data_IF_459655692001
#
_entry.id   IF_459655692001
#
_cell.length_a   1.000
_cell.length_b   1.000
_cell.length_c   1.000
_cell.angle_alpha   90.00
_cell.angle_beta   90.00
_cell.angle_gamma   90.00
#
_symmetry.space_group_name_H-M   'P 1'
#
loop_
_entity.id
_entity.type
_entity.pdbx_description
1 polymer ?
#
# COMPACT_ATOMS: atom_id res chain seq x y z
N UNK A 1 5.72 -1.54 0.02
CA UNK A 1 4.96 -0.34 -0.04
C UNK A 1 5.60 0.78 0.64
N UNK A 2 5.64 0.18 2.14
CA UNK A 2 6.88 0.84 3.00
C UNK A 2 7.99 1.83 2.51
N UNK A 3 8.63 1.04 1.27
CA UNK A 3 10.13 1.51 0.37
C UNK A 3 9.25 2.89 -0.02
N UNK A 4 8.29 2.35 -0.97
CA UNK A 4 7.36 3.38 -1.87
C UNK A 4 6.99 5.12 -1.02
N UNK A 5 6.76 4.57 0.43
CA UNK A 5 6.61 5.43 1.28
C UNK A 5 7.61 6.11 1.90
N UNK A 6 8.92 6.30 1.14
CA UNK A 6 9.62 7.32 1.60
C UNK A 6 10.35 7.75 0.32
N UNK A 7 9.80 7.26 -0.64
CA UNK A 7 10.49 7.66 -2.17
C UNK A 7 11.67 6.62 -2.73
N UNK A 8 11.74 5.71 -1.80
CA UNK A 8 12.95 4.89 -2.25
C UNK A 8 12.56 3.44 -2.69
N UNK A 9 14.02 3.35 -3.86
CA UNK A 9 13.99 2.43 -4.56
C UNK A 9 14.23 1.15 -3.88
N UNK A 10 13.50 0.06 -4.00
CA UNK A 10 13.45 -1.57 -3.58
C UNK A 10 15.32 -1.88 -4.56
N UNK A 11 15.48 -2.72 -3.83
CA UNK A 11 17.18 -3.52 -4.19
C UNK A 11 17.47 -4.86 -4.02
N UNK A 12 16.63 -5.26 -2.97
CA UNK A 12 16.85 -6.26 -2.00
C UNK A 12 16.00 -6.99 -0.99
N UNK A 13 15.77 -7.91 -1.15
CA UNK A 13 14.71 -9.21 -0.56
C UNK A 13 15.18 -10.21 0.10
N UNK A 14 14.74 -10.37 1.26
CA UNK A 14 15.27 -12.00 1.84
C UNK A 14 13.93 -12.35 2.46
N UNK A 15 14.02 -13.84 2.60
CA UNK A 15 12.59 -14.27 3.33
C UNK A 15 12.92 -15.27 4.58
N UNK A 16 12.51 -15.40 5.43
CA UNK A 16 12.38 -16.31 6.60
C UNK A 16 11.17 -16.97 6.55
N UNK A 17 10.89 -18.17 6.61
CA UNK A 17 9.53 -19.08 6.44
C UNK A 17 10.05 -20.31 7.45
N UNK A 18 8.99 -20.46 8.62
CA UNK A 18 8.90 -21.79 9.39
C UNK A 18 7.45 -22.20 8.90
N UNK A 19 7.80 -23.53 8.48
CA UNK A 19 7.05 -24.17 7.50
C UNK A 19 6.52 -25.46 8.54
N UNK A 20 5.21 -26.19 8.28
CA UNK A 20 5.08 -27.37 8.86
C UNK A 20 6.00 -28.25 8.16
N UNK A 21 5.95 -29.61 9.19
CA UNK A 21 6.71 -30.48 8.22
C UNK A 21 5.86 -31.67 7.21
N UNK A 22 4.40 -31.33 7.51
CA UNK A 22 3.30 -32.14 6.24
C UNK A 22 3.24 -31.47 5.18
N UNK A 23 3.67 -30.07 5.05
CA UNK A 23 3.47 -28.82 4.03
C UNK A 23 4.22 -29.86 2.82
N UNK A 24 3.41 -29.24 1.67
CA UNK A 24 3.54 -30.28 0.03
C UNK A 24 4.75 -29.27 -0.49
N UNK A 25 5.96 -30.18 -0.93
CA UNK A 25 6.81 -29.55 -2.02
C UNK A 25 6.26 -28.43 -2.46
N UNK A 26 5.13 -28.97 -3.54
CA UNK A 26 4.31 -28.19 -4.49
C UNK A 26 4.19 -27.34 -3.91
N UNK A 27 3.50 -27.04 -2.82
CA UNK A 27 3.09 -25.89 -2.10
C UNK A 27 4.44 -24.26 -2.05
N UNK A 28 5.86 -24.60 -1.86
CA UNK A 28 6.78 -24.48 -1.20
C UNK A 28 7.07 -23.43 -2.77
N UNK A 29 7.29 -24.88 -3.90
CA UNK A 29 7.56 -24.04 -4.92
C UNK A 29 6.75 -23.33 -5.91
N UNK A 30 5.27 -23.11 -5.60
CA UNK A 30 4.34 -22.64 -6.01
C UNK A 30 4.42 -21.26 -5.34
N UNK A 31 4.87 -21.07 -3.97
CA UNK A 31 4.67 -19.67 -3.56
C UNK A 31 6.25 -19.25 -3.56
N UNK A 32 7.08 -19.82 -4.08
CA UNK A 32 8.73 -19.14 -4.15
C UNK A 32 8.73 -18.61 -6.03
N UNK A 33 7.79 -19.39 -6.79
CA UNK A 33 7.16 -19.13 -8.46
C UNK A 33 6.67 -17.30 -7.98
N UNK A 34 5.63 -17.26 -6.87
CA UNK A 34 5.10 -16.20 -6.75
C UNK A 34 6.11 -14.64 -6.71
N UNK A 35 6.97 -15.32 -5.07
CA UNK A 35 8.34 -14.20 -4.77
C UNK A 35 8.84 -14.03 -5.76
N UNK A 36 9.62 -14.86 -6.59
CA UNK A 36 10.47 -14.48 -8.43
C UNK A 36 9.44 -13.87 -8.76
N UNK A 37 7.92 -13.76 -9.29
CA UNK A 37 7.72 -13.19 -10.09
C UNK A 37 7.51 -11.76 -9.80
N UNK A 38 7.12 -11.61 -8.42
CA UNK A 38 6.88 -9.74 -7.90
C UNK A 38 8.37 -9.58 -7.52
N UNK A 39 9.49 -10.04 -7.23
CA UNK A 39 10.61 -9.47 -7.51
C UNK A 39 11.06 -8.84 -8.67
N UNK A 40 10.61 -10.07 -9.94
CA UNK A 40 11.06 -9.42 -11.16
C UNK A 40 10.27 -8.08 -11.96
N UNK A 41 9.14 -8.19 -11.30
CA UNK A 41 8.24 -7.21 -11.48
C UNK A 41 8.21 -5.82 -11.28
N UNK A 42 9.38 -5.99 -10.12
CA UNK A 42 9.67 -4.55 -9.42
C UNK A 42 11.17 -4.49 -9.36
N UNK A 43 12.27 -5.22 -10.00
CA UNK A 43 13.08 -5.32 -10.21
C UNK A 43 14.06 -5.24 -8.72
N UNK A 44 13.71 -6.11 -7.95
CA UNK A 44 14.01 -6.74 -6.93
C UNK A 44 15.15 -7.88 -6.82
N UNK A 45 16.04 -8.05 -6.16
CA UNK A 45 16.94 -9.32 -6.11
C UNK A 45 16.45 -10.00 -5.00
N UNK A 46 16.26 -11.36 -5.13
CA UNK A 46 16.09 -12.12 -4.38
C UNK A 46 17.22 -12.26 -3.55
N UNK A 47 18.00 -12.36 -2.27
CA UNK A 47 18.56 -12.55 -2.16
C UNK A 47 19.19 -14.03 -1.28
N UNK A 48 17.83 -14.20 -0.83
CA UNK A 48 17.91 -16.02 -0.24
C UNK A 48 16.99 -15.78 1.28
N UNK A 49 17.46 -16.37 2.33
CA UNK A 49 16.74 -16.46 3.45
C UNK A 49 17.04 -17.45 4.56
N UNK A 50 16.13 -18.13 5.37
CA UNK A 50 16.06 -19.56 5.26
C UNK A 50 14.94 -19.85 6.13
N UNK A 51 15.09 -21.67 6.46
CA UNK A 51 13.80 -22.03 6.41
C UNK A 51 13.89 -23.12 7.35
N UNK A 52 12.93 -22.91 8.48
CA UNK A 52 12.79 -23.18 9.65
C UNK A 52 11.53 -24.49 9.64
N UNK A 53 11.64 -25.13 10.48
CA UNK A 53 10.12 -25.86 11.29
C UNK A 53 9.20 -25.39 11.75
N UNK A 54 7.83 -25.53 12.19
CA UNK A 54 6.71 -24.77 12.55
C UNK A 54 5.78 -25.82 13.26
N UNK A 55 5.46 -25.71 13.94
CA UNK A 55 4.42 -26.95 14.95
C UNK A 55 2.97 -26.12 14.27
N UNK A 56 2.54 -24.90 14.28
CA UNK A 56 1.37 -24.57 14.15
C UNK A 56 1.29 -23.20 12.56
N UNK A 57 0.89 -24.02 11.24
CA UNK A 57 0.73 -23.31 10.25
C UNK A 57 2.00 -22.81 9.72
N UNK A 58 1.93 -21.94 8.40
CA UNK A 58 3.04 -20.78 7.85
C UNK A 58 2.92 -20.04 8.42
N UNK A 59 4.65 -19.34 8.52
CA UNK A 59 5.05 -18.22 9.11
C UNK A 59 6.09 -17.53 7.89
N UNK A 60 5.48 -16.90 7.16
CA UNK A 60 6.37 -15.66 6.47
C UNK A 60 6.98 -14.63 6.63
N UNK A 61 7.97 -14.01 6.77
CA UNK A 61 9.03 -13.06 7.19
C UNK A 61 9.86 -12.35 6.38
N UNK A 62 9.24 -11.28 5.44
CA UNK A 62 9.74 -10.71 4.38
C UNK A 62 10.75 -9.07 4.81
N UNK A 63 12.21 -9.16 4.43
CA UNK A 63 13.00 -8.05 4.60
C UNK A 63 13.25 -7.45 3.45
N UNK A 64 13.03 -6.19 3.03
CA UNK A 64 13.11 -5.68 2.20
C UNK A 64 14.57 -4.27 2.32
N UNK A 65 15.03 -4.15 1.54
CA UNK A 65 16.23 -3.27 1.24
C UNK A 65 15.57 -2.51 0.10
N UNK A 66 16.04 -1.01 0.53
CA UNK A 66 15.88 0.08 -0.64
C UNK A 66 16.84 0.96 -0.50
N UNK A 67 16.77 1.71 -1.09
CA UNK A 67 17.75 3.09 -1.31
C UNK A 67 17.25 4.40 -1.51
N UNK A 68 17.69 5.28 -1.54
CA UNK A 68 17.30 6.73 -1.11
C UNK A 68 18.54 7.45 -1.00
N UNK A 69 18.78 8.80 -2.51
CA UNK A 69 19.49 9.87 -1.69
C UNK A 69 19.90 9.98 -0.35
N UNK A 70 21.08 10.56 -0.42
CA UNK A 70 21.02 10.66 1.01
C UNK A 70 20.34 12.27 1.16
N UNK A 71 19.86 12.19 2.89
CA UNK A 71 18.89 13.14 3.30
C UNK A 71 18.07 13.64 2.21
N UNK A 72 17.59 12.54 1.34
CA UNK A 72 16.23 12.72 0.92
C UNK A 72 15.17 11.94 0.80
N UNK A 73 14.96 10.83 2.05
CA UNK A 73 13.84 10.12 2.10
C UNK A 73 12.69 10.89 3.28
N UNK A 74 11.62 10.88 2.22
CA UNK A 74 10.39 11.29 2.85
C UNK A 74 9.71 10.74 4.30
N UNK A 75 8.95 11.25 4.91
CA UNK A 75 9.05 10.80 6.39
C UNK A 75 7.69 11.41 6.76
N UNK A 76 7.07 10.32 7.81
CA UNK A 76 5.58 10.97 8.48
C UNK A 76 5.72 12.25 8.71
N UNK A 77 6.86 12.18 8.85
CA UNK A 77 7.17 13.84 9.67
C UNK A 77 7.51 15.00 8.80
N UNK A 78 6.99 16.25 8.78
CA UNK A 78 7.17 17.22 8.06
C UNK A 78 6.04 18.17 6.81
N UNK A 79 4.62 17.50 7.03
CA UNK A 79 3.69 18.16 6.55
C UNK A 79 3.88 19.49 7.31
N UNK A 80 3.19 20.61 7.08
CA UNK A 80 3.16 22.08 7.18
C UNK A 80 2.16 22.76 7.22
N UNK A 81 1.64 23.37 7.99
CA UNK A 81 -0.06 24.63 7.56
C UNK A 81 0.21 25.24 6.15
N UNK A 82 -1.26 24.57 5.34
CA UNK A 82 -1.09 25.11 3.93
C UNK A 82 -1.03 24.03 3.42
N UNK A 83 -0.17 23.53 3.60
CA UNK A 83 -0.07 21.97 2.35
C UNK A 83 -1.20 21.47 1.85
N UNK A 84 -1.13 20.84 0.95
CA UNK A 84 -2.18 19.90 0.27
C UNK A 84 -1.55 18.69 0.84
N UNK A 85 -3.03 17.94 1.32
CA UNK A 85 -3.32 16.46 1.71
C UNK A 85 -3.66 16.11 -0.04
N UNK A 86 -2.71 14.68 -0.05
CA UNK A 86 -3.33 13.85 -1.33
C UNK A 86 -3.07 12.60 -1.13
N UNK A 87 -3.67 11.50 -1.72
CA UNK A 87 -3.52 10.20 -1.93
C UNK A 87 -3.22 9.84 -3.76
N UNK A 88 -2.28 8.45 -3.69
CA UNK A 88 -2.68 7.89 -5.08
C UNK A 88 -3.64 7.20 -5.34
N UNK A 89 -4.18 7.12 -6.26
CA UNK A 89 -5.54 6.25 -6.52
C UNK A 89 -6.69 6.42 -6.01
N UNK A 90 -7.20 5.02 -5.31
CA UNK A 90 -8.76 4.54 -4.93
C UNK A 90 -8.68 3.98 -3.69
N UNK A 91 -9.21 4.43 -2.57
CA UNK A 91 -9.08 3.77 -1.89
C UNK A 91 -10.54 2.57 -1.13
N UNK A 92 -10.15 1.72 -0.15
CA UNK A 92 -11.18 1.24 0.11
C UNK A 92 -11.47 -0.43 -0.74
N UNK A 93 -10.75 -0.33 -1.82
CA UNK A 93 -10.94 -0.53 -2.70
C UNK A 93 -10.18 -2.65 -2.41
N UNK A 94 -9.09 -2.58 -1.69
CA UNK A 94 -8.82 -4.02 -1.20
C UNK A 94 -9.86 -4.52 0.03
N UNK A 95 -10.34 -3.62 0.93
CA UNK A 95 -11.26 -4.49 2.06
C UNK A 95 -12.53 -4.47 1.50
N UNK A 96 -13.07 -4.24 0.34
CA UNK A 96 -14.10 -4.67 -0.13
C UNK A 96 -14.21 -5.75 -1.12
N UNK A 97 -12.56 -5.83 -1.86
CA UNK A 97 -11.88 -6.82 -2.39
C UNK A 97 -12.02 -8.07 -1.35
N UNK A 98 -11.50 -8.04 -0.19
CA UNK A 98 -11.71 -9.20 0.86
C UNK A 98 -12.98 -9.59 1.21
N UNK A 99 -13.96 -8.88 1.27
CA UNK A 99 -15.24 -9.13 1.73
C UNK A 99 -16.16 -9.71 0.60
N UNK A 100 -15.87 -9.13 -0.50
CA UNK A 100 -16.62 -9.57 -1.54
C UNK A 100 -15.86 -11.80 -2.23
N UNK A 101 -14.20 -11.54 -2.03
CA UNK A 101 -13.45 -13.35 -2.02
C UNK A 101 -14.29 -14.13 -1.01
N UNK A 102 -14.24 -13.48 0.36
CA UNK A 102 -14.94 -13.84 1.50
C UNK A 102 -16.28 -14.58 1.04
N UNK A 103 -17.45 -13.24 0.65
CA UNK A 103 -18.73 -13.86 0.15
C UNK A 103 -18.86 -14.77 -1.19
N UNK A 104 -17.39 -15.06 -2.25
CA UNK A 104 -17.96 -16.13 -3.34
C UNK A 104 -18.13 -15.38 -4.16
N UNK A 105 -17.94 -14.42 -4.39
CA UNK A 105 -18.72 -12.97 -5.55
C UNK A 105 -17.39 -12.65 -6.53
N UNK A 106 -16.18 -13.44 -6.18
CA UNK A 106 -15.28 -12.59 -7.09
C UNK A 106 -15.42 -12.32 -8.57
N UNK A 107 -16.62 -12.99 -9.52
CA UNK A 107 -16.99 -12.79 -10.62
C UNK A 107 -17.71 -11.35 -10.94
N UNK A 108 -18.41 -11.29 -10.00
CA UNK A 108 -19.45 -10.07 -9.97
C UNK A 108 -18.83 -8.38 -9.99
N UNK A 109 -17.32 -8.72 -9.04
CA UNK A 109 -16.57 -7.69 -8.63
C UNK A 109 -15.25 -8.08 -9.11
N UNK A 110 -14.42 -7.83 -10.50
CA UNK A 110 -13.27 -8.85 -10.35
C UNK A 110 -12.24 -8.19 -9.99
N UNK A 111 -12.66 -6.32 -10.30
CA UNK A 111 -10.87 -5.47 -9.92
C UNK A 111 -11.21 -5.22 -8.20
N UNK A 112 -12.35 -5.43 -7.70
CA UNK A 112 -11.98 -5.05 -6.29
C UNK A 112 -11.43 -6.39 -5.44
N UNK A 113 -11.48 -7.68 -6.33
CA UNK A 113 -10.98 -8.90 -5.92
C UNK A 113 -9.53 -8.67 -5.93
N UNK A 114 -8.91 -8.49 -7.46
CA UNK A 114 -7.90 -8.08 -7.80
C UNK A 114 -6.60 -7.51 -6.85
N UNK A 115 -7.65 -6.52 -6.52
CA UNK A 115 -6.68 -5.11 -5.59
C UNK A 115 -6.85 -5.98 -4.22
N UNK A 116 -7.26 -6.59 -3.74
CA UNK A 116 -6.89 -7.26 -1.90
C UNK A 116 -5.72 -8.36 -2.81
N UNK A 117 -6.04 -9.23 -3.89
CA UNK A 117 -4.94 -10.47 -4.09
C UNK A 117 -3.70 -9.91 -4.42
N UNK A 118 -3.90 -8.97 -5.33
CA UNK A 118 -2.38 -8.25 -6.20
C UNK A 118 -2.00 -6.83 -6.06
N UNK A 119 -1.85 -6.62 -4.61
CA UNK A 119 -2.25 -5.35 -4.59
C UNK A 119 -0.50 -4.65 -5.37
N UNK A 120 -0.65 -3.24 -5.56
CA UNK A 120 0.63 -3.14 -6.30
C UNK A 120 1.17 -1.71 -5.48
N UNK A 121 2.42 -1.83 -5.08
CA UNK A 121 2.80 -0.67 -4.23
C UNK A 121 3.49 0.58 -4.86
N UNK A 122 3.36 1.72 -4.99
CA UNK A 122 3.41 3.02 -5.43
C UNK A 122 4.79 3.46 -5.42
N UNK A 123 5.78 2.53 -6.24
CA UNK A 123 6.96 2.95 -6.21
C UNK A 123 7.81 4.15 -7.18
N UNK A 124 6.95 3.91 -8.44
CA UNK A 124 7.17 5.27 -9.02
C UNK A 124 6.63 6.76 -8.96
N UNK A 125 5.42 6.50 -8.08
CA UNK A 125 4.68 7.53 -7.67
C UNK A 125 5.12 8.05 -6.39
N UNK A 126 6.19 6.92 -5.22
CA UNK A 126 6.88 7.77 -4.29
C UNK A 126 8.18 8.05 -4.21
N UNK A 127 8.65 8.18 -5.91
CA UNK A 127 9.94 8.86 -6.20
C UNK A 127 9.48 9.44 -6.78
N UNK A 128 8.76 9.90 -7.35
CA UNK A 128 8.22 11.21 -8.08
C UNK A 128 7.85 12.42 -6.89
N UNK A 129 7.10 11.81 -6.13
CA UNK A 129 6.77 12.77 -4.70
C UNK A 129 8.21 12.99 -3.83
N UNK A 130 8.53 12.37 -3.88
CA UNK A 130 10.27 12.99 -2.98
C UNK A 130 10.54 13.82 -3.89
N UNK A 131 10.76 13.24 -5.45
CA UNK A 131 11.52 14.48 -6.03
C UNK A 131 10.88 15.94 -6.58
N UNK A 132 9.64 15.95 -6.77
CA UNK A 132 8.55 16.94 -6.12
C UNK A 132 8.70 18.17 -4.79
N UNK A 133 9.50 17.34 -4.06
CA UNK A 133 9.42 17.69 -2.65
C UNK A 133 8.01 17.74 -1.96
N UNK A 134 7.74 16.38 -1.74
CA UNK A 134 6.35 15.79 -0.99
C UNK A 134 7.10 16.35 0.75
N UNK A 135 6.61 16.85 1.91
CA UNK A 135 6.66 17.13 2.76
C UNK A 135 6.58 16.32 4.26
N UNK A 136 5.53 15.51 3.59
CA UNK A 136 5.47 13.76 4.35
C UNK A 136 4.82 12.92 3.31
N UNK A 137 5.21 11.76 3.55
CA UNK A 137 4.47 10.35 3.08
C UNK A 137 4.47 9.47 3.94
N UNK A 138 3.22 8.73 3.85
CA UNK A 138 3.13 7.40 4.66
C UNK A 138 2.31 6.37 3.35
N UNK A 139 2.48 5.22 3.59
CA UNK A 139 1.62 4.08 2.37
C UNK A 139 -0.25 3.74 3.34
N UNK A 140 -0.96 2.85 2.60
CA UNK A 140 -2.12 3.30 3.70
C UNK A 140 -2.44 1.84 2.99
N UNK A 141 -1.81 1.08 4.46
CA UNK A 141 -1.71 -0.06 4.64
C UNK A 141 -2.85 -0.62 6.02
N UNK A 142 -3.29 0.55 6.47
CA UNK A 142 -4.40 -0.14 7.75
C UNK A 142 -5.07 1.57 7.78
N UNK A 143 -5.38 1.24 6.51
CA UNK A 143 -6.70 2.81 6.28
C UNK A 143 -6.48 4.26 6.64
N UNK A 144 -6.86 5.17 5.60
CA UNK A 144 -6.67 6.48 5.96
C UNK A 144 -7.07 7.01 6.89
N UNK A 145 -7.92 6.89 7.43
CA UNK A 145 -7.83 7.49 8.84
C UNK A 145 -6.87 7.45 10.01
N UNK A 146 -6.06 6.05 9.58
CA UNK A 146 -4.85 5.68 10.73
C UNK A 146 -3.51 6.54 10.30
N UNK A 147 -3.58 5.99 9.04
CA UNK A 147 -2.19 6.91 8.09
C UNK A 147 -2.14 8.25 8.19
N UNK A 148 -3.42 9.19 8.35
CA UNK A 148 -2.88 10.40 7.82
C UNK A 148 -3.14 11.04 9.77
N UNK A 149 -3.28 10.52 10.35
CA UNK A 149 -3.36 10.80 11.86
C UNK A 149 -2.25 10.60 12.25
N UNK A 150 -1.12 9.55 11.70
CA UNK A 150 0.21 9.21 12.11
C UNK A 150 0.78 10.13 11.23
N UNK A 151 0.61 10.72 10.38
CA UNK A 151 1.58 11.87 10.08
C UNK A 151 1.10 13.29 10.56
N UNK A 152 0.01 13.60 11.09
CA UNK A 152 -0.82 14.22 12.03
C UNK A 152 0.31 14.53 13.04
N UNK A 153 -0.28 13.43 14.05
CA UNK A 153 0.66 13.27 14.77
C UNK A 153 2.35 13.93 14.91
N UNK A 154 3.30 13.06 13.79
CA UNK A 154 4.44 13.06 14.00
C UNK A 154 4.92 14.31 13.21
N UNK A 155 4.30 15.13 12.35
CA UNK A 155 4.37 16.77 12.04
C UNK A 155 3.86 17.61 12.90
N UNK A 156 2.93 17.14 13.98
CA UNK A 156 2.70 18.08 14.76
C UNK A 156 1.58 19.18 14.29
N UNK A 157 0.80 19.14 13.40
CA UNK A 157 -0.57 19.72 12.21
C UNK A 157 -1.77 19.51 12.87
N UNK A 158 -2.36 19.91 12.20
CA UNK A 158 -4.13 18.92 12.30
C UNK A 158 -3.97 19.00 11.23
N UNK A 159 -4.87 17.52 10.54
CA UNK A 159 -5.20 17.11 9.16
C UNK A 159 -6.57 17.63 8.73
N UNK A 160 -7.15 17.92 7.92
CA UNK A 160 -8.79 18.45 7.76
C UNK A 160 -8.81 17.35 6.40
N UNK A 161 -9.67 16.40 6.00
CA UNK A 161 -10.17 16.00 5.07
C UNK A 161 -11.71 16.01 4.70
N UNK A 162 -12.08 16.39 3.48
CA UNK A 162 -13.24 16.69 2.53
C UNK A 162 -13.67 15.17 2.26
N UNK A 163 -14.86 14.66 2.62
CA UNK A 163 -15.26 13.51 2.75
C UNK A 163 -15.59 13.30 0.97
N UNK A 164 -16.16 14.04 0.16
CA UNK A 164 -16.82 14.80 -0.70
C UNK A 164 -15.17 14.34 -2.02
N UNK A 165 -13.77 14.64 -1.35
CA UNK A 165 -12.58 14.46 -2.24
C UNK A 165 -12.29 13.34 -2.54
N UNK A 166 -12.46 12.69 -1.26
CA UNK A 166 -11.66 11.16 -1.12
C UNK A 166 -12.01 10.41 -2.49
N UNK A 167 -11.04 9.69 -2.98
CA UNK A 167 -11.56 9.37 -4.23
C UNK A 167 -11.73 7.73 -4.24
N UNK A 168 -13.07 7.18 -4.38
CA UNK A 168 -13.57 6.14 -5.27
C UNK A 168 -13.28 5.81 -5.78
N UNK A 169 -13.43 4.10 -5.99
CA UNK A 169 -13.86 3.40 -7.42
C UNK A 169 -15.41 3.43 -7.45
N UNK A 170 -15.23 3.69 -9.04
CA UNK A 170 -16.45 3.26 -9.49
C UNK A 170 -16.76 1.74 -9.38
N UNK A 171 -16.27 0.69 -9.21
CA UNK A 171 -16.52 -0.69 -8.56
C UNK A 171 -16.82 -1.11 -6.96
N UNK A 172 -16.02 -0.28 -6.20
CA UNK A 172 -16.63 0.37 -5.24
C UNK A 172 -18.03 0.69 -4.76
N UNK A 173 -18.07 1.86 -5.42
CA UNK A 173 -19.52 2.70 -5.59
C UNK A 173 -20.80 1.29 -6.32
N UNK A 174 -20.25 1.07 -6.94
CA UNK A 174 -21.07 0.10 -7.44
C UNK A 174 -21.62 -0.67 -6.74
N UNK A 175 -20.70 -1.92 -5.93
CA UNK A 175 -20.79 -2.66 -4.68
C UNK A 175 -21.70 -2.41 -3.79
N UNK A 176 -21.14 -1.05 -2.96
CA UNK A 176 -21.50 -0.51 -2.33
C UNK A 176 -23.19 -0.39 -2.51
N UNK A 177 -23.55 0.36 -3.52
CA UNK A 177 -25.08 -0.04 -3.81
C UNK A 177 -26.01 -1.14 -3.98
N UNK A 178 -25.17 -2.08 -4.10
CA UNK A 178 -25.83 -3.50 -4.54
C UNK A 178 -25.82 -4.42 -3.28
N UNK A 179 -25.11 -4.08 -2.30
CA UNK A 179 -24.53 -4.89 -0.74
C UNK A 179 -25.25 -3.71 0.34
N UNK A 180 -26.06 -2.83 -0.29
CA UNK A 180 -26.08 -1.73 1.03
C UNK A 180 -25.58 -1.06 1.87
N UNK A 181 -23.88 -1.43 1.40
CA UNK A 181 -22.64 -0.93 2.07
C UNK A 181 -22.16 0.83 2.13
N UNK A 182 -21.67 1.36 2.68
CA UNK A 182 -21.31 2.65 2.44
C UNK A 182 -19.56 2.09 2.01
N UNK A 183 -19.38 2.39 0.93
CA UNK A 183 -18.60 2.83 -0.05
C UNK A 183 -16.79 3.75 1.13
N UNK A 184 -17.32 4.82 1.28
CA UNK A 184 -16.59 5.96 2.32
C UNK A 184 -16.00 5.28 3.35
N UNK A 185 -16.89 3.99 3.89
CA UNK A 185 -16.42 3.28 5.11
C UNK A 185 -15.10 2.51 5.32
N UNK A 186 -14.86 2.03 3.90
CA UNK A 186 -14.13 1.02 3.21
C UNK A 186 -13.22 2.13 3.51
N UNK A 187 -13.09 2.78 2.73
CA UNK A 187 -12.05 3.76 2.08
C UNK A 187 -11.41 4.59 3.29
N UNK A 188 -12.18 4.85 4.00
CA UNK A 188 -11.33 5.55 5.56
C UNK A 188 -10.65 4.48 6.40
N UNK A 189 -11.20 3.25 7.07
CA UNK A 189 -11.04 1.87 7.63
C UNK A 189 -10.26 1.02 7.14
N UNK A 190 -10.84 0.77 5.98
CA UNK A 190 -9.95 -0.50 5.13
C UNK A 190 -8.57 -0.38 4.94
N UNK A 191 -8.03 -1.50 5.25
CA UNK A 191 -6.50 -1.36 4.98
C UNK A 191 -6.09 -2.20 3.60
N UNK A 192 -5.00 -2.45 3.46
CA UNK A 192 -4.41 -3.20 2.16
C UNK A 192 -4.59 -2.53 1.29
N UNK A 193 -5.09 -1.18 0.98
CA UNK A 193 -4.92 -0.59 -0.85
C UNK A 193 -3.69 -0.31 -0.96
N UNK A 194 -2.71 -0.07 0.11
CA UNK A 194 -1.06 0.49 -0.67
C UNK A 194 -0.76 1.41 -1.52
N UNK A 195 -1.55 2.49 -1.47
CA UNK A 195 -2.08 4.04 -1.90
C UNK A 195 -1.04 4.77 -1.07
N UNK A 196 -0.18 5.58 -2.01
CA UNK A 196 0.36 6.60 -0.73
C UNK A 196 -0.28 7.70 -0.30
N UNK A 197 -0.45 8.16 1.23
CA UNK A 197 -1.01 9.66 1.53
C UNK A 197 -0.27 10.12 2.09
N UNK A 198 -0.09 11.77 1.75
CA UNK A 198 1.01 12.50 1.92
C UNK A 198 0.52 14.04 2.14
N UNK A 199 1.45 14.29 2.05
CA UNK A 199 1.36 16.20 1.82
C UNK A 199 2.32 16.80 1.26
N UNK A 200 2.35 17.85 0.56
CA UNK A 200 3.34 18.59 -0.40
C UNK A 200 2.44 20.07 -0.68
N UNK A 201 3.70 20.81 -0.61
CA UNK A 201 3.26 22.57 -0.59
C UNK A 201 2.28 22.73 -1.57
N UNK A 202 1.06 23.50 -1.92
CA UNK A 202 0.82 24.00 -2.87
C UNK A 202 1.47 24.35 -3.69
N UNK A 203 2.68 25.03 -4.21
CA UNK A 203 3.44 25.53 -5.22
C UNK A 203 3.61 24.16 -5.98
N UNK A 204 4.16 22.88 -4.85
CA UNK A 204 4.80 21.18 -6.18
C UNK A 204 3.41 20.73 -6.25
N UNK A 205 2.28 21.12 -5.28
CA UNK A 205 1.36 20.66 -6.23
C UNK A 205 0.70 20.59 -7.80
N UNK A 206 0.83 21.95 -7.80
CA UNK A 206 0.57 22.04 -9.30
C UNK A 206 1.54 21.83 -10.39
N UNK A 207 2.66 21.05 -9.91
CA UNK A 207 3.36 19.97 -10.99
C UNK A 207 3.23 18.43 -10.71
N UNK A 208 2.67 18.10 -10.09
CA UNK A 208 2.28 16.34 -9.05
C UNK A 208 0.79 16.09 -9.69
N UNK A 209 0.11 16.91 -9.54
CA UNK A 209 -1.59 16.79 -9.32
C UNK A 209 -2.38 16.52 -10.53
N UNK A 210 -1.59 15.88 -11.80
CA UNK A 210 -1.87 15.29 -12.95
C UNK A 210 -1.15 13.96 -13.09
N UNK A 211 -0.52 13.36 -12.48
CA UNK A 211 0.38 12.60 -12.13
C UNK A 211 -0.62 11.39 -11.16
N UNK A 212 -0.56 12.09 -10.35
CA UNK A 212 -1.04 11.20 -8.72
C UNK A 212 -2.30 11.32 -9.04
#
# INVERSE_FOLDING_TARGET
>A
SDRAAMGAEPVSFVISAALPGDLSITWIESCYDGIRECCREYSVNLLGGDITGSKQGVILTGTIVGIVPENQAVKRSGAQEGDIVFVTGTLGDSSAGLSILLDGKKEEYPMLAIRHQRPKPQIDFGRILRESGASSLNDVSDGLSREINEIALASRVTIELEKERIPLSDELCRWGQDCGKEPFHFAINGGEDYELVGTISKKNWEYVKGIV
#
